data_IF_769817292244
#
_entry.id   IF_769817292244
#
_cell.length_a   1.000
_cell.length_b   1.000
_cell.length_c   1.000
_cell.angle_alpha   90.00
_cell.angle_beta   90.00
_cell.angle_gamma   90.00
#
_symmetry.space_group_name_H-M   'P 1'
#
loop_
_entity.id
_entity.type
_entity.pdbx_description
1 polymer ?
#
# COMPACT_ATOMS: atom_id res chain seq x y z
N UNK A 1 -12.02 -1.34 -11.51
CA UNK A 1 -11.22 -1.78 -12.12
C UNK A 1 -10.55 -3.13 -11.72
N UNK A 2 -10.32 -4.39 -11.70
CA UNK A 2 -9.65 -5.44 -10.86
C UNK A 2 -8.21 -5.25 -10.56
N UNK A 3 -8.23 -4.43 -9.50
CA UNK A 3 -7.15 -3.86 -8.77
C UNK A 3 -7.18 -4.21 -7.70
N UNK A 4 -5.97 -5.20 -6.77
CA UNK A 4 -5.77 -5.80 -5.71
C UNK A 4 -4.96 -4.94 -5.01
N UNK A 5 -4.24 -4.28 -4.90
CA UNK A 5 -3.00 -3.81 -4.64
C UNK A 5 -3.12 -1.98 -4.87
N UNK A 6 -2.74 -1.38 -3.77
CA UNK A 6 -2.49 0.38 -4.71
C UNK A 6 -1.45 0.79 -3.25
N UNK A 7 -0.35 1.08 -3.89
CA UNK A 7 0.91 1.90 -3.04
C UNK A 7 1.43 3.29 -3.42
N UNK A 8 1.61 3.71 -2.46
CA UNK A 8 1.88 5.40 -2.30
C UNK A 8 3.24 5.46 -1.89
N UNK A 9 4.46 6.43 -2.30
CA UNK A 9 5.24 7.14 -1.80
C UNK A 9 5.09 8.21 -0.59
N UNK A 10 4.13 8.01 0.29
CA UNK A 10 3.97 9.39 1.39
C UNK A 10 3.38 8.43 2.73
N UNK A 11 3.60 9.54 3.49
CA UNK A 11 3.13 8.10 4.54
C UNK A 11 1.15 8.15 4.78
N UNK A 12 0.59 8.07 4.23
CA UNK A 12 -1.04 8.01 3.77
C UNK A 12 -1.69 8.21 3.03
N UNK A 13 -3.01 7.21 2.29
CA UNK A 13 -3.42 7.46 1.29
C UNK A 13 -4.62 8.27 1.43
N UNK A 14 -4.57 8.81 3.24
CA UNK A 14 -5.31 9.69 3.67
C UNK A 14 -4.86 10.68 3.91
N UNK A 15 -5.94 12.30 3.77
CA UNK A 15 -5.43 13.17 4.39
C UNK A 15 -5.65 13.22 5.94
N UNK A 16 -4.34 13.68 5.99
CA UNK A 16 -4.06 13.53 7.84
C UNK A 16 -4.84 14.67 8.29
N UNK A 17 -5.62 13.64 9.60
CA UNK A 17 -6.49 14.30 10.26
C UNK A 17 -8.01 14.26 9.70
N UNK A 18 -8.22 13.22 8.33
CA UNK A 18 -9.75 13.53 7.85
C UNK A 18 -10.62 12.35 8.85
N UNK A 19 -11.66 13.00 9.13
CA UNK A 19 -12.91 11.86 9.80
C UNK A 19 -12.89 11.15 9.23
N UNK A 20 -12.74 9.91 9.97
CA UNK A 20 -13.61 8.77 9.68
C UNK A 20 -12.62 8.16 7.86
N UNK A 21 -11.63 8.49 7.93
CA UNK A 21 -10.57 7.58 6.72
C UNK A 21 -11.20 7.23 5.54
N UNK A 22 -12.20 8.12 4.75
CA UNK A 22 -13.45 7.41 3.42
C UNK A 22 -12.21 6.95 2.26
N UNK A 23 -10.81 7.11 2.00
CA UNK A 23 -9.84 6.42 1.24
C UNK A 23 -9.67 5.04 1.76
N UNK A 24 -9.13 5.03 3.16
CA UNK A 24 -8.70 3.62 3.60
C UNK A 24 -10.48 2.46 3.81
N UNK A 25 -11.27 3.19 4.06
CA UNK A 25 -12.67 2.49 3.95
C UNK A 25 -12.81 2.06 2.53
N UNK A 26 -13.22 3.14 1.35
CA UNK A 26 -13.25 2.63 -0.02
C UNK A 26 -12.26 1.43 -0.31
N UNK A 27 -11.02 1.71 -0.32
CA UNK A 27 -10.06 0.83 -0.59
C UNK A 27 -10.53 -0.73 0.03
N UNK A 28 -9.77 -0.84 1.54
CA UNK A 28 -10.17 -1.71 2.24
C UNK A 28 -11.34 -2.46 1.99
N UNK A 29 -12.75 -1.94 1.81
CA UNK A 29 -13.82 -2.62 1.81
C UNK A 29 -13.79 -3.10 0.64
N UNK A 30 -13.36 -2.60 -0.60
CA UNK A 30 -13.60 -3.23 -2.06
C UNK A 30 -12.39 -4.28 -2.02
N UNK A 31 -11.57 -4.81 -0.57
CA UNK A 31 -10.70 -6.25 -0.43
C UNK A 31 -9.53 -5.25 -1.65
N UNK A 32 -9.24 -4.23 -1.48
CA UNK A 32 -8.04 -3.53 -1.97
C UNK A 32 -6.51 -3.45 -1.15
N UNK A 33 -5.62 -4.12 -1.13
CA UNK A 33 -4.92 -3.74 0.01
C UNK A 33 -3.64 -2.84 -0.14
N UNK A 34 -3.00 -1.91 0.79
CA UNK A 34 -2.88 -0.57 0.72
C UNK A 34 -1.55 -0.82 1.21
N UNK A 35 -0.06 -0.22 0.41
CA UNK A 35 1.31 -0.31 1.04
C UNK A 35 1.74 1.47 0.94
N UNK A 36 1.35 1.76 2.33
CA UNK A 36 2.52 3.25 2.13
C UNK A 36 3.67 3.39 2.87
N UNK A 37 4.20 4.48 2.04
CA UNK A 37 5.78 4.63 2.75
C UNK A 37 6.58 3.71 1.54
N UNK A 38 6.49 3.69 0.36
CA UNK A 38 7.16 3.17 -0.81
C UNK A 38 8.00 4.55 -0.98
N UNK A 39 9.26 3.73 -1.25
CA UNK A 39 10.52 5.07 -1.88
C UNK A 39 10.11 4.45 -3.06
N UNK A 40 9.45 5.02 -4.01
CA UNK A 40 9.69 5.01 -5.17
C UNK A 40 10.98 6.26 -6.27
N UNK A 41 11.63 6.81 -5.26
CA UNK A 41 12.51 7.78 -6.62
C UNK A 41 13.41 7.43 -7.16
N UNK A 42 14.03 6.19 -7.36
CA UNK A 42 14.46 6.05 -8.25
C UNK A 42 14.00 4.80 -9.26
N UNK A 43 12.42 4.79 -9.30
CA UNK A 43 11.69 3.94 -10.03
C UNK A 43 11.16 4.10 -11.10
N UNK A 44 11.56 3.75 -12.25
CA UNK A 44 11.38 4.34 -13.46
C UNK A 44 9.45 4.25 -13.49
N UNK A 45 8.32 4.53 -14.06
CA UNK A 45 7.00 4.51 -14.60
C UNK A 45 7.28 2.96 -15.57
N UNK A 46 6.26 2.01 -15.50
CA UNK A 46 6.26 0.93 -16.32
C UNK A 46 6.28 -0.07 -15.23
N UNK A 47 5.60 -1.59 -15.81
CA UNK A 47 5.23 -2.41 -15.52
C UNK A 47 6.63 -3.36 -14.49
N UNK A 48 6.03 -3.89 -13.32
CA UNK A 48 6.91 -4.69 -12.92
C UNK A 48 6.64 -5.81 -12.03
N UNK A 49 7.12 -6.63 -11.68
CA UNK A 49 7.23 -7.85 -10.72
C UNK A 49 7.07 -7.49 -9.33
N UNK A 50 6.01 -6.58 -8.38
CA UNK A 50 5.95 -6.79 -7.35
C UNK A 50 5.89 -7.61 -5.97
N UNK A 51 6.79 -7.95 -5.28
CA UNK A 51 7.00 -8.79 -4.24
C UNK A 51 6.33 -7.90 -3.10
N UNK A 52 5.78 -7.57 -2.01
CA UNK A 52 5.20 -7.29 -1.05
C UNK A 52 4.58 -8.30 -0.26
N UNK A 53 5.94 -8.65 1.10
CA UNK A 53 5.90 -10.18 2.04
C UNK A 53 6.15 -9.45 3.19
N UNK A 54 4.61 -8.95 3.73
CA UNK A 54 4.20 -8.41 5.17
C UNK A 54 5.01 -9.22 6.55
N UNK A 55 5.70 -9.03 8.08
CA UNK A 55 5.82 -9.69 9.19
C UNK A 55 4.56 -10.13 9.05
N UNK A 56 4.94 -11.33 9.60
CA UNK A 56 3.32 -12.03 10.42
C UNK A 56 3.38 -11.88 11.84
N UNK A 57 2.15 -10.41 11.61
CA UNK A 57 2.12 -10.09 13.02
C UNK A 57 0.71 -10.54 14.03
N UNK A 58 0.41 -11.12 14.74
CA UNK A 58 -0.70 -11.67 15.14
C UNK A 58 -1.70 -10.35 15.56
N UNK A 59 -2.48 -10.50 15.44
CA UNK A 59 -3.68 -9.27 16.15
C UNK A 59 -3.14 -7.96 15.31
N UNK A 60 -2.70 -7.72 14.38
CA UNK A 60 -2.07 -6.41 13.89
C UNK A 60 -3.10 -6.10 13.04
N UNK A 61 -3.18 -4.40 12.59
CA UNK A 61 -3.80 -3.62 11.89
C UNK A 61 -2.97 -3.72 10.94
N UNK A 62 -1.75 -3.73 10.40
CA UNK A 62 -1.43 -3.51 8.90
C UNK A 62 0.24 -4.02 10.12
N UNK A 63 1.19 -4.50 9.07
CA UNK A 63 2.89 -5.24 8.91
C UNK A 63 3.82 -4.00 8.40
N UNK A 64 4.99 -3.65 8.70
CA UNK A 64 6.44 -3.60 7.95
C UNK A 64 6.53 -5.14 7.18
N UNK A 65 6.62 -3.94 5.72
CA UNK A 65 7.29 -5.21 4.72
C UNK A 65 8.72 -4.53 3.73
N UNK A 66 9.02 -5.56 3.73
CA UNK A 66 10.54 -5.25 2.41
C UNK A 66 9.44 -5.18 0.95
N UNK A 67 9.26 -3.99 0.17
CA UNK A 67 8.76 -3.90 -0.67
C UNK A 67 9.76 -4.22 -2.05
N UNK A 68 10.05 -4.77 -2.72
CA UNK A 68 11.32 -4.72 -3.62
C UNK A 68 10.18 -4.82 -5.66
N UNK A 69 10.71 -4.35 -6.58
CA UNK A 69 10.32 -4.83 -7.61
C UNK A 69 11.25 -5.50 -8.74
N UNK A 70 11.01 -6.07 -9.44
CA UNK A 70 11.33 -6.98 -10.12
C UNK A 70 11.43 -6.38 -11.66
N UNK A 71 12.14 -6.42 -12.20
CA UNK A 71 11.97 -6.40 -14.03
C UNK A 71 11.30 -7.24 -14.83
#
# INVERSE_FOLDING_TARGET
QGVKVVGIDYLSVEQFRKPGAPAHRMLLSNGVIIIEGLNLAEADPGMYEMYCLPLPVTGGDGAPARVVLKR
#
